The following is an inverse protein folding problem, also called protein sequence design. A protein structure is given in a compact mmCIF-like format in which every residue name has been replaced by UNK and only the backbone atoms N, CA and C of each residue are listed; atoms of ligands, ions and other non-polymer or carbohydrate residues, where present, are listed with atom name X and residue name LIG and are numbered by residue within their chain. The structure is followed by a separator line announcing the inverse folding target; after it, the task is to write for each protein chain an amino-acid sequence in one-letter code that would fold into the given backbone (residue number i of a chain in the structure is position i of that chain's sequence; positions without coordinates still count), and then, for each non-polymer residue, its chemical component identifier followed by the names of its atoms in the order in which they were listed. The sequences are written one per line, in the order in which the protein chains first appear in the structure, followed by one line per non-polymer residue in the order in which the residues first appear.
data_IF_814367628128
#
_entry.id   IF_814367628128
#
_cell.length_a   1.000
_cell.length_b   1.000
_cell.length_c   1.000
_cell.angle_alpha   90.00
_cell.angle_beta   90.00
_cell.angle_gamma   90.00
#
_symmetry.space_group_name_H-M   'P 1'
#
loop_
_entity.id
_entity.type
_entity.pdbx_description
1 polymer ?
#
# COMPACT_ATOMS: atom_id res chain seq x y z
N UNK A 1 12.74 7.73 -0.32
CA UNK A 1 10.96 8.31 0.47
C UNK A 1 10.67 9.03 1.73
N UNK A 2 10.60 10.40 2.62
CA UNK A 2 10.44 10.52 3.60
C UNK A 2 8.77 10.55 3.37
N UNK A 3 7.88 9.27 4.46
CA UNK A 3 6.45 9.68 4.67
C UNK A 3 6.78 10.30 6.07
N UNK A 4 5.78 10.89 6.18
CA UNK A 4 5.27 11.85 7.66
C UNK A 4 4.68 10.59 8.77
N UNK A 5 5.05 10.72 9.84
CA UNK A 5 5.22 9.67 10.47
C UNK A 5 3.18 9.31 11.03
N UNK A 6 2.54 10.39 10.78
CA UNK A 6 1.21 10.42 11.07
C UNK A 6 0.63 10.61 9.56
N UNK A 7 0.81 9.82 8.63
CA UNK A 7 0.58 9.55 7.78
C UNK A 7 0.56 8.15 7.05
N UNK A 8 1.23 7.19 8.13
CA UNK A 8 1.38 5.94 8.01
C UNK A 8 0.34 5.17 8.84
N UNK A 9 0.19 4.45 7.41
CA UNK A 9 -0.65 2.88 7.52
C UNK A 9 -0.22 1.86 7.97
N UNK A 10 1.15 1.64 7.74
CA UNK A 10 1.87 0.81 8.89
C UNK A 10 3.31 1.48 8.53
N UNK A 11 4.44 1.07 9.71
CA UNK A 11 5.54 1.58 9.59
C UNK A 11 6.46 0.16 9.94
N UNK A 12 7.25 -0.30 8.86
CA UNK A 12 7.98 -1.63 9.00
C UNK A 12 7.25 -2.66 9.62
N UNK A 13 5.72 -2.74 8.86
CA UNK A 13 4.98 -3.50 9.92
C UNK A 13 5.40 -4.98 9.27
N UNK A 14 5.66 -6.28 10.33
CA UNK A 14 6.03 -7.59 9.83
C UNK A 14 5.00 -7.92 9.10
N UNK A 15 4.84 -8.67 7.87
CA UNK A 15 3.45 -9.43 7.08
C UNK A 15 3.73 -10.79 7.55
N UNK A 16 2.25 -11.58 8.01
CA UNK A 16 1.93 -13.17 8.07
C UNK A 16 0.74 -13.52 7.45
N UNK A 17 0.42 -14.46 7.44
CA UNK A 17 -0.83 -14.92 6.79
C UNK A 17 -1.37 -14.87 5.82
N UNK A 18 -2.70 -15.14 5.52
CA UNK A 18 -3.25 -15.46 3.79
C UNK A 18 -3.37 -13.65 3.91
N UNK A 19 -3.94 -12.30 4.88
CA UNK A 19 -4.02 -10.92 4.72
C UNK A 19 -3.46 -11.09 6.41
N UNK A 20 -3.37 -9.05 5.87
CA UNK A 20 -3.12 -8.38 7.36
C UNK A 20 -3.37 -6.92 7.11
N UNK A 21 -3.72 -6.57 8.36
CA UNK A 21 -4.49 -4.86 8.51
C UNK A 21 -3.02 -4.15 8.58
N UNK A 22 -3.13 -2.78 8.28
CA UNK A 22 -1.85 -1.80 8.30
C UNK A 22 -2.34 -1.63 10.12
N UNK A 23 -1.42 -1.77 10.45
CA UNK A 23 -0.68 -1.15 12.21
C UNK A 23 -1.80 -0.22 12.62
N UNK A 24 -1.89 1.00 11.43
CA UNK A 24 -2.77 2.17 11.90
C UNK A 24 -4.30 2.67 11.04
N UNK A 25 -5.06 2.57 11.52
CA UNK A 25 -6.34 3.58 10.89
C UNK A 25 -5.97 4.85 11.19
N UNK A 26 -6.17 5.56 9.63
CA UNK A 26 -5.45 6.97 9.43
C UNK A 26 -7.27 7.35 9.30
N UNK A 27 -7.26 9.43 10.28
CA UNK A 27 -8.11 9.84 10.23
C UNK A 27 -7.82 11.04 9.67
N UNK A 28 -8.25 11.30 8.41
CA UNK A 28 -8.02 12.59 7.61
C UNK A 28 -9.10 13.55 8.11
N UNK A 29 -9.65 13.71 9.20
CA UNK A 29 -10.51 14.85 9.94
C UNK A 29 -11.99 15.38 9.03
N UNK A 30 -11.78 14.63 7.71
CA UNK A 30 -13.41 14.77 7.37
C UNK A 30 -13.53 13.85 6.47
N UNK A 31 -13.99 13.56 5.55
CA UNK A 31 -14.81 12.84 4.44
C UNK A 31 -13.92 13.75 3.03
N UNK A 32 -13.60 12.96 2.45
CA UNK A 32 -12.96 13.50 0.86
C UNK A 32 -11.64 14.20 1.15
N UNK A 33 -10.80 14.41 0.27
CA UNK A 33 -9.73 15.21 -0.17
C UNK A 33 -9.50 16.44 -0.81
N UNK A 34 -10.06 17.57 -0.15
CA UNK A 34 -10.19 18.55 -0.15
C UNK A 34 -8.90 19.58 -1.44
N UNK A 35 -8.04 19.29 -1.57
CA UNK A 35 -6.98 19.80 -2.54
C UNK A 35 -5.85 18.82 -3.05
N UNK A 36 -5.66 18.80 -3.98
CA UNK A 36 -4.71 17.77 -4.49
C UNK A 36 -5.20 16.32 -4.24
N UNK A 37 -4.41 15.21 -5.55
CA UNK A 37 -4.63 13.96 -5.80
C UNK A 37 -3.19 13.56 -4.29
N UNK A 38 -3.51 12.93 -3.51
CA UNK A 38 -3.52 12.00 -2.25
C UNK A 38 -2.72 10.72 -3.34
N UNK A 39 -1.48 9.82 -2.78
CA UNK A 39 -1.04 8.70 -3.25
C UNK A 39 -0.84 7.94 -2.10
N UNK A 40 -1.29 6.96 -1.70
CA UNK A 40 -0.72 5.39 -0.71
C UNK A 40 0.39 5.30 -1.68
N UNK A 41 1.31 4.49 -0.92
CA UNK A 41 2.70 4.30 -1.07
C UNK A 41 2.43 3.26 -0.17
N UNK A 42 2.78 1.74 -0.96
CA UNK A 42 3.14 0.51 0.29
C UNK A 42 4.57 -0.07 -0.52
N UNK A 43 5.37 -0.47 0.16
CA UNK A 43 6.73 -0.82 0.26
C UNK A 43 7.09 -2.00 0.97
N UNK A 44 7.54 -2.83 0.35
CA UNK A 44 7.75 -4.52 0.70
C UNK A 44 9.51 -4.31 0.94
N UNK A 45 10.28 -4.78 1.92
CA UNK A 45 11.22 -5.07 2.23
C UNK A 45 12.21 -5.79 1.85
N UNK A 46 11.55 -7.20 1.28
CA UNK A 46 11.66 -8.24 1.82
C UNK A 46 11.33 -9.30 0.10
N UNK A 47 12.34 -9.71 -0.77
CA UNK A 47 11.66 -10.76 -1.59
C UNK A 47 10.85 -11.89 -1.32
N UNK A 48 9.86 -11.79 -2.48
CA UNK A 48 9.17 -13.02 -2.66
C UNK A 48 7.84 -12.78 -1.12
N UNK A 49 7.80 -11.22 -1.18
CA UNK A 49 6.85 -11.15 0.10
C UNK A 49 5.55 -11.54 -0.17
N UNK A 50 4.73 -12.28 -0.64
CA UNK A 50 3.88 -12.72 -1.14
C UNK A 50 2.62 -11.98 -1.42
N UNK A 51 2.96 -11.14 -0.97
CA UNK A 51 1.59 -9.85 -1.14
C UNK A 51 1.03 -9.60 -2.54
N UNK A 52 -0.16 -9.58 -3.40
CA UNK A 52 -0.64 -9.81 -4.62
C UNK A 52 -1.15 -8.10 -4.93
N UNK A 53 -1.90 -8.00 -3.91
CA UNK A 53 -2.83 -7.09 -3.81
C UNK A 53 -2.51 -5.92 -2.52
N UNK A 54 -2.65 -4.84 -2.82
CA UNK A 54 -2.84 -3.56 -1.60
C UNK A 54 -4.00 -2.87 -1.83
N UNK A 55 -5.07 -3.02 -1.08
CA UNK A 55 -6.40 -2.32 -0.81
C UNK A 55 -6.40 -1.35 -0.02
N UNK A 56 -6.53 -0.06 -0.20
CA UNK A 56 -7.12 0.86 0.43
C UNK A 56 -8.45 0.25 1.09
N UNK A 57 -9.14 0.51 2.31
CA UNK A 57 -10.34 0.57 2.56
C UNK A 57 -10.83 1.55 3.58
N UNK A 58 -12.03 2.31 3.61
CA UNK A 58 -12.70 3.69 4.07
C UNK A 58 -13.96 3.20 4.79
N UNK A 59 -13.91 3.80 6.30
CA UNK A 59 -14.93 4.26 6.53
C UNK A 59 -15.93 5.57 7.30
N UNK A 60 -16.72 5.75 7.28
CA UNK A 60 -17.50 6.97 7.88
C UNK A 60 -16.92 7.33 9.63
N UNK A 61 -16.77 5.73 9.87
CA UNK A 61 -17.66 6.00 11.45
C UNK A 61 -15.96 5.22 12.52
N UNK A 62 -15.06 4.81 11.48
CA UNK A 62 -14.13 3.95 12.05
C UNK A 62 -14.68 2.47 12.44
N UNK A 63 -15.73 2.22 12.35
CA UNK A 63 -16.18 0.68 12.42
C UNK A 63 -16.49 -0.61 11.48
N UNK A 64 -16.85 -0.13 10.14
CA UNK A 64 -17.34 -0.04 9.16
C UNK A 64 -16.39 -0.43 8.27
N UNK A 65 -15.37 -0.90 7.54
CA UNK A 65 -14.97 -0.75 6.61
C UNK A 65 -15.41 -0.88 4.91
N UNK A 66 -14.99 -0.74 3.77
CA UNK A 66 -14.92 -0.94 2.69
C UNK A 66 -14.26 -0.61 1.50
N UNK A 67 -13.67 -1.55 1.03
CA UNK A 67 -12.49 -1.31 -0.24
C UNK A 67 -13.01 -0.20 -0.89
N UNK A 68 -12.47 1.22 -1.00
CA UNK A 68 -12.11 2.23 -1.53
C UNK A 68 -11.29 2.59 -2.78
N UNK A 69 -9.80 1.53 -2.69
CA UNK A 69 -9.15 1.63 -3.60
C UNK A 69 -8.25 0.65 -3.43
N UNK A 70 -7.76 0.34 -4.47
CA UNK A 70 -6.27 -1.00 -4.79
C UNK A 70 -5.53 -0.98 -6.04
N UNK A 71 -4.51 -1.87 -5.97
CA UNK A 71 -3.55 -2.21 -7.10
C UNK A 71 -3.13 -3.85 -6.81
N UNK A 72 -2.57 -3.84 -7.93
CA UNK A 72 -1.88 -5.18 -7.74
C UNK A 72 -0.63 -5.08 -7.94
N UNK A 73 -0.07 -6.23 -6.70
CA UNK A 73 1.71 -6.14 -6.61
C UNK A 73 1.95 -7.51 -7.64
N UNK A 74 2.97 -6.96 -7.90
CA UNK A 74 3.46 -7.59 -9.80
C UNK A 74 4.96 -7.87 -9.55
N UNK A 75 5.62 -6.74 -9.23
CA UNK A 75 6.75 -7.01 -8.37
C UNK A 75 7.01 -7.64 -7.46
N UNK A 76 8.05 -8.80 -6.82
CA UNK A 76 8.02 -9.24 -6.17
C UNK A 76 9.59 -9.35 -4.95
N UNK A 77 10.36 -8.34 -5.67
CA UNK A 77 11.66 -8.26 -4.88
C UNK A 77 11.72 -7.03 -4.30
N UNK A 78 12.61 -7.10 -3.18
CA UNK A 78 13.09 -5.95 -1.99
C UNK A 78 12.93 -4.66 -2.92
N UNK A 79 12.17 -4.04 -2.18
CA UNK A 79 11.78 -2.44 -2.78
C UNK A 79 10.74 -1.75 -3.47
N UNK A 80 10.33 -3.62 -4.04
CA UNK A 80 9.01 -3.17 -4.81
C UNK A 80 7.83 -3.00 -3.98
N UNK A 81 7.07 -2.56 -4.88
CA UNK A 81 5.63 -1.69 -4.53
C UNK A 81 4.59 -1.04 -5.24
N UNK A 82 3.58 -0.83 -4.39
CA UNK A 82 2.57 -0.07 -5.41
C UNK A 82 2.19 1.46 -4.82
N UNK A 83 2.08 2.62 -6.02
CA UNK A 83 1.26 3.58 -5.55
C UNK A 83 -0.09 3.55 -5.74
N UNK A 84 -1.21 3.66 -4.97
CA UNK A 84 -2.35 4.15 -4.94
C UNK A 84 -2.86 5.21 -4.76
N UNK A 85 -3.67 6.11 -6.05
CA UNK A 85 -4.29 7.33 -6.17
C UNK A 85 -5.27 7.07 -4.97
N UNK A 86 -5.59 8.10 -3.89
CA UNK A 86 -7.20 8.04 -3.22
C UNK A 86 -8.11 8.55 -3.92
N UNK A 87 -9.51 8.24 -4.12
CA UNK A 87 -10.38 8.92 -5.02
C UNK A 87 -10.08 10.42 -3.56
N UNK A 88 -10.71 11.38 -4.43
CA UNK A 88 -11.19 12.21 -4.09
C UNK A 88 -12.34 12.38 -2.91
N UNK A 89 -13.21 11.55 -3.26
CA UNK A 89 -14.35 11.28 -2.45
C UNK A 89 -14.42 10.23 -1.31
N UNK A 90 -13.10 9.76 -0.72
CA UNK A 90 -12.52 8.53 0.12
C UNK A 90 -13.57 9.17 1.65
N UNK A 91 -14.22 8.25 2.45
CA UNK A 91 -14.10 8.35 3.76
C UNK A 91 -13.54 8.89 4.86
N UNK A 92 -13.63 9.50 5.85
CA UNK A 92 -12.57 9.70 6.93
C UNK A 92 -11.62 9.13 7.47
N UNK A 93 -12.14 7.80 7.55
CA UNK A 93 -11.23 6.67 8.60
C UNK A 93 -10.53 5.92 6.79
N UNK A 94 -9.17 5.74 7.23
CA UNK A 94 -8.62 5.05 5.93
C UNK A 94 -7.76 3.88 6.45
N UNK A 95 -7.41 2.55 6.11
CA UNK A 95 -6.58 1.56 6.61
C UNK A 95 -6.44 1.09 5.21
N UNK A 96 -4.67 0.50 5.32
CA UNK A 96 -4.31 -0.40 4.40
C UNK A 96 -4.67 -1.79 4.65
N UNK A 97 -4.81 -2.74 3.77
CA UNK A 97 -4.80 -4.24 4.09
C UNK A 97 -3.98 -4.97 2.42
N UNK A 98 -3.43 -5.55 2.96
CA UNK A 98 -2.38 -6.61 2.36
C UNK A 98 -2.72 -7.77 1.75
N UNK A 99 -3.36 -8.47 0.73
CA UNK A 99 -3.70 -9.45 0.19
C UNK A 99 -2.54 -10.67 -0.11
N UNK A 100 -2.23 -11.85 -0.03
CA UNK A 100 -1.70 -12.64 -0.29
C UNK A 100 -2.65 -13.43 -1.92
N UNK A 101 -1.94 -14.11 -2.37
CA UNK A 101 -2.76 -14.89 -3.27
C UNK A 101 -3.79 -15.64 -2.57
N UNK A 102 -4.40 -16.65 -3.55
CA UNK A 102 -5.17 -18.01 -2.90
C UNK A 102 -4.51 -18.78 -2.30
N UNK A 103 -4.29 -19.38 -1.16
CA UNK A 103 -3.64 -20.02 -0.76
C UNK A 103 -2.26 -19.87 0.10
N UNK A 104 -1.78 -18.49 -0.04
CA UNK A 104 -0.58 -17.95 -0.39
C UNK A 104 -0.10 -17.10 1.21
N UNK A 105 1.06 -17.38 1.24
CA UNK A 105 1.34 -16.71 2.63
C UNK A 105 2.50 -14.76 2.73
N UNK A 106 1.88 -13.92 3.67
CA UNK A 106 2.42 -12.61 3.08
C UNK A 106 3.77 -13.36 4.10
N UNK A 107 4.77 -12.72 3.73
CA UNK A 107 6.35 -12.43 4.10
C UNK A 107 7.21 -11.28 4.66
N UNK A 108 7.96 -10.68 5.21
CA UNK A 108 8.86 -9.98 5.38
C UNK A 108 8.13 -8.39 6.05
N UNK A 109 8.60 -7.17 5.58
CA UNK A 109 7.68 -6.59 6.02
C UNK A 109 7.36 -5.12 5.21
N UNK A 110 6.72 -4.44 5.56
CA UNK A 110 5.67 -3.29 4.78
C UNK A 110 5.65 -1.89 5.25
N UNK A 111 6.33 -0.78 4.67
CA UNK A 111 5.85 0.51 5.13
C UNK A 111 4.80 0.97 3.73
N UNK A 112 3.78 1.74 4.70
CA UNK A 112 2.25 2.07 3.95
C UNK A 112 2.17 3.40 4.02
N UNK A 113 2.49 4.31 3.55
CA UNK A 113 1.32 5.91 3.96
C UNK A 113 1.50 6.68 2.74
N UNK A 114 0.68 7.48 3.39
CA UNK A 114 -0.08 8.76 2.74
C UNK A 114 0.88 9.90 1.89
N UNK A 115 1.44 9.75 0.36
CA UNK A 115 2.42 11.32 0.34
C UNK A 115 1.73 11.96 -0.65
N UNK A 116 1.83 13.44 -0.94
CA UNK A 116 1.42 14.13 -2.00
C UNK A 116 2.06 14.25 -3.35
N UNK A 117 3.32 13.27 -3.71
CA UNK A 117 3.73 12.72 -5.00
C UNK A 117 4.34 11.16 -4.99
N UNK A 118 3.36 10.55 -5.57
CA UNK A 118 3.75 9.28 -5.52
C UNK A 118 5.36 9.16 -6.87
N UNK A 119 6.33 8.46 -6.32
CA UNK A 119 7.77 8.29 -6.06
C UNK A 119 7.17 7.62 -7.59
N UNK A 120 8.07 7.81 -8.90
CA UNK A 120 7.89 6.57 -10.23
C UNK A 120 7.95 5.20 -9.85
N UNK A 121 6.78 4.31 -10.28
CA UNK A 121 6.84 3.50 -9.89
C UNK A 121 8.43 2.51 -10.40
N UNK A 122 9.26 1.15 -9.78
CA UNK A 122 10.23 0.91 -9.83
C UNK A 122 10.27 0.75 -11.16
N UNK A 123 10.88 1.29 -12.59
CA UNK A 123 11.24 0.50 -13.49
C UNK A 123 12.38 -0.84 -13.43
N UNK A 124 12.10 -1.18 -14.36
CA UNK A 124 12.61 -2.44 -15.24
C UNK A 124 13.98 -2.14 -14.64
N UNK A 125 15.26 -3.10 -13.72
CA UNK A 125 16.50 -2.88 -13.62
C UNK A 125 17.08 -3.41 -15.21
N UNK A 126 18.03 -3.10 -15.50
CA UNK A 126 19.11 -3.74 -16.04
C UNK A 126 18.94 -5.23 -16.29
N UNK A 127 18.91 -5.30 -15.26
CA UNK A 127 19.13 -7.14 -15.29
C UNK A 127 17.63 -7.73 -16.03
N UNK A 128 16.79 -7.26 -15.75
CA UNK A 128 15.23 -7.64 -16.44
C UNK A 128 14.97 -7.92 -17.55
N UNK A 129 15.94 -6.81 -18.28
CA UNK A 129 16.23 -7.39 -19.56
C UNK A 129 16.87 -8.38 -20.49
N UNK A 130 16.38 -9.56 -20.62
CA UNK A 130 17.03 -10.52 -21.19
C UNK A 130 17.98 -10.07 -22.59
N UNK A 131 18.94 -10.55 -22.14
CA UNK A 131 20.59 -10.53 -23.50
C UNK A 131 20.12 -11.57 -24.56
N UNK A 132 19.70 -10.68 -25.61
CA UNK A 132 19.28 -11.66 -26.81
C UNK A 132 20.83 -11.97 -26.97
N UNK A 133 21.09 -13.67 -26.94
CA UNK A 133 22.14 -14.39 -26.81
C UNK A 133 21.90 -15.03 -28.24
#
# INVERSE_FOLDING_TARGET
MRLDTQSLFSDTQKLSGASATGTNVLDIGKAGVAEHELFVVARFDTDTHGCVKVTIQGSVDGTTFVDVASAAVTDTTAGAGVNIRLPQACPRYLKAVYNAATSGTLKGNVTCGITLQAPSPRGARISDFAANV
#
